data_IF_671757763196
#
_entry.id   IF_671757763196
#
_cell.length_a   1.000
_cell.length_b   1.000
_cell.length_c   1.000
_cell.angle_alpha   90.00
_cell.angle_beta   90.00
_cell.angle_gamma   90.00
#
_symmetry.space_group_name_H-M   'P 1'
#
loop_
_entity.id
_entity.type
_entity.pdbx_description
1 polymer ?
#
# COMPACT_ATOMS: atom_id res chain seq x y z
N UNK A 1 9.53 19.62 0.91
CA UNK A 1 8.19 19.74 0.58
C UNK A 1 7.26 18.60 1.39
N UNK A 2 7.94 17.41 1.99
CA UNK A 2 7.58 16.59 3.14
C UNK A 2 6.80 16.71 3.84
N UNK A 3 7.69 18.06 4.76
CA UNK A 3 7.23 18.31 6.06
C UNK A 3 5.92 18.69 5.47
N UNK A 4 5.53 19.95 4.05
CA UNK A 4 3.82 20.08 4.34
C UNK A 4 3.24 19.39 4.11
N UNK A 5 3.40 17.84 3.14
CA UNK A 5 2.51 17.09 2.86
C UNK A 5 2.74 16.47 4.48
N UNK A 6 3.13 16.60 4.83
CA UNK A 6 3.03 15.28 6.33
C UNK A 6 2.65 16.51 7.26
N UNK A 7 2.47 17.79 7.37
CA UNK A 7 1.50 18.95 8.00
C UNK A 7 0.12 18.26 7.49
N UNK A 8 -0.09 18.90 6.04
CA UNK A 8 -1.32 18.51 5.56
C UNK A 8 -2.12 17.23 5.88
N UNK A 9 -1.66 15.94 5.90
CA UNK A 9 -2.35 14.81 5.94
C UNK A 9 -2.54 14.37 7.55
N UNK A 10 -1.79 15.87 8.49
CA UNK A 10 -2.03 15.48 9.86
C UNK A 10 -3.09 16.40 10.03
N UNK A 11 -2.92 17.47 9.71
CA UNK A 11 -4.15 18.88 9.86
C UNK A 11 -5.39 17.68 9.90
N UNK A 12 -5.98 17.11 8.65
CA UNK A 12 -7.30 17.09 7.95
C UNK A 12 -7.60 16.19 9.29
N UNK A 13 -7.63 15.04 9.28
CA UNK A 13 -8.06 14.56 10.53
C UNK A 13 -7.93 14.94 12.50
N UNK A 14 -6.94 15.30 12.65
CA UNK A 14 -6.80 16.47 13.68
C UNK A 14 -7.98 17.66 14.11
N UNK A 15 -8.08 18.12 12.42
CA UNK A 15 -9.38 19.23 12.44
C UNK A 15 -10.57 18.78 12.62
N UNK A 16 -10.59 17.65 11.93
CA UNK A 16 -12.00 16.68 12.10
C UNK A 16 -12.38 16.35 13.37
N UNK A 17 -11.53 15.56 14.21
CA UNK A 17 -11.88 15.48 15.54
C UNK A 17 -12.28 16.88 16.42
N UNK A 18 -11.19 17.79 16.21
CA UNK A 18 -11.36 19.32 17.30
C UNK A 18 -12.74 19.67 16.60
N UNK A 19 -13.36 19.44 15.33
CA UNK A 19 -14.53 20.05 15.04
C UNK A 19 -15.75 19.19 15.83
N UNK A 20 -15.40 17.68 16.01
CA UNK A 20 -16.55 17.23 16.40
C UNK A 20 -16.27 16.83 17.85
N UNK A 21 -15.19 17.36 18.48
CA UNK A 21 -15.22 17.38 19.71
C UNK A 21 -15.93 18.58 20.33
N UNK A 22 -15.69 19.87 19.56
CA UNK A 22 -16.66 21.55 19.65
C UNK A 22 -18.23 21.13 19.53
N UNK A 23 -18.54 20.07 18.81
CA UNK A 23 -19.71 19.89 18.60
C UNK A 23 -20.27 19.38 19.49
N UNK A 24 -19.70 18.16 20.70
CA UNK A 24 -20.28 17.53 21.72
C UNK A 24 -20.58 18.43 23.14
N UNK A 25 -19.98 20.47 22.48
CA UNK A 25 -20.48 21.26 23.79
C UNK A 25 -22.03 21.66 23.86
N UNK A 26 -22.29 21.36 21.77
CA UNK A 26 -23.62 21.97 22.15
C UNK A 26 -24.59 21.25 22.74
N UNK A 27 -25.56 21.69 23.56
CA UNK A 27 -27.25 21.09 24.17
C UNK A 27 -27.84 20.44 23.16
N UNK A 28 -28.01 21.14 22.21
CA UNK A 28 -29.27 20.12 21.41
C UNK A 28 -28.12 18.65 20.59
N UNK A 29 -26.45 18.66 20.58
CA UNK A 29 -26.64 17.16 20.66
C UNK A 29 -26.12 16.52 21.89
N UNK A 30 -26.23 16.87 22.92
CA UNK A 30 -26.23 16.20 24.53
C UNK A 30 -27.47 15.57 24.38
N UNK A 31 -28.57 16.13 23.74
CA UNK A 31 -29.65 15.70 23.69
C UNK A 31 -30.65 14.21 22.51
N UNK A 32 -29.46 14.10 21.62
CA UNK A 32 -29.09 13.29 20.56
C UNK A 32 -28.78 12.25 20.66
N UNK A 33 -28.87 11.10 21.47
CA UNK A 33 -28.24 9.75 21.60
C UNK A 33 -27.63 9.61 20.01
N UNK A 34 -28.23 9.49 18.83
CA UNK A 34 -27.85 9.08 17.55
C UNK A 34 -26.60 10.63 17.14
N UNK A 35 -27.06 11.49 17.33
CA UNK A 35 -26.05 12.17 17.15
C UNK A 35 -24.60 12.78 18.18
N UNK A 36 -25.18 11.69 18.93
CA UNK A 36 -23.22 11.27 19.97
C UNK A 36 -22.55 10.57 19.49
N UNK A 37 -23.36 9.62 19.08
CA UNK A 37 -23.19 8.20 18.16
C UNK A 37 -21.93 8.31 16.62
N UNK A 38 -22.90 9.37 16.44
CA UNK A 38 -22.20 9.76 15.13
C UNK A 38 -20.84 10.64 15.19
N UNK A 39 -20.74 11.44 16.22
CA UNK A 39 -19.54 12.04 16.92
C UNK A 39 -18.66 10.91 17.36
N UNK A 40 -18.97 9.98 17.98
CA UNK A 40 -17.91 9.09 18.95
C UNK A 40 -17.44 8.38 17.65
N UNK A 41 -18.10 8.16 16.65
CA UNK A 41 -17.87 7.44 15.36
C UNK A 41 -16.71 8.08 14.58
N UNK A 42 -16.88 8.89 14.38
CA UNK A 42 -16.29 9.95 13.66
C UNK A 42 -14.82 10.15 14.31
N UNK A 43 -14.74 10.29 15.59
CA UNK A 43 -13.70 10.88 16.42
C UNK A 43 -12.74 9.58 16.58
N UNK A 44 -13.30 8.20 16.81
CA UNK A 44 -12.44 7.22 16.29
C UNK A 44 -12.11 6.77 15.26
N UNK A 45 -12.17 6.77 14.28
CA UNK A 45 -12.56 6.77 12.92
C UNK A 45 -11.31 7.48 12.49
N UNK A 46 -11.12 8.88 12.86
CA UNK A 46 -9.59 9.54 12.47
C UNK A 46 -9.33 9.46 13.72
N UNK A 47 -9.00 9.02 14.64
CA UNK A 47 -8.19 8.57 15.74
C UNK A 47 -7.53 7.79 15.42
N UNK A 48 -8.16 7.09 14.52
CA UNK A 48 -7.56 5.38 14.04
C UNK A 48 -6.70 5.51 13.16
N UNK A 49 -7.39 6.79 11.94
CA UNK A 49 -6.42 6.98 10.66
C UNK A 49 -5.24 7.50 11.31
N UNK A 50 -5.25 8.41 12.29
CA UNK A 50 -4.32 9.14 12.94
C UNK A 50 -2.97 8.06 13.21
N UNK A 51 -3.20 7.63 14.13
CA UNK A 51 -2.38 6.22 14.67
C UNK A 51 -1.59 5.48 13.54
N UNK A 52 -2.30 4.77 12.55
CA UNK A 52 -2.09 4.50 11.35
C UNK A 52 -1.11 5.32 10.53
N UNK A 53 -0.75 6.84 10.37
CA UNK A 53 -0.21 7.66 9.78
C UNK A 53 1.32 7.85 10.47
N UNK A 54 1.22 7.96 11.59
CA UNK A 54 1.77 7.94 12.74
C UNK A 54 3.15 6.96 13.30
N UNK A 55 2.28 5.64 12.50
CA UNK A 55 3.21 4.40 12.81
C UNK A 55 3.55 4.22 11.07
N UNK A 56 3.14 4.76 10.26
CA UNK A 56 4.10 4.90 8.66
C UNK A 56 5.04 5.69 8.76
N UNK A 57 5.05 6.58 9.17
CA UNK A 57 6.06 7.59 9.24
C UNK A 57 7.35 7.04 10.33
N UNK A 58 7.33 6.56 11.79
CA UNK A 58 8.29 6.23 12.87
C UNK A 58 8.69 4.53 12.01
N UNK A 59 7.77 3.62 11.53
CA UNK A 59 8.64 2.41 10.52
C UNK A 59 9.63 3.38 9.36
N UNK A 60 9.38 4.52 8.61
CA UNK A 60 10.06 5.23 7.99
C UNK A 60 11.45 5.58 8.26
N UNK A 61 11.05 6.30 9.38
CA UNK A 61 12.22 7.40 10.48
C UNK A 61 12.89 5.68 10.81
N UNK A 62 12.62 4.73 11.86
CA UNK A 62 13.55 3.59 12.25
C UNK A 62 14.29 3.07 11.01
N UNK A 63 13.67 2.83 9.73
CA UNK A 63 13.96 2.01 8.98
C UNK A 63 15.23 2.86 8.04
N UNK A 64 15.01 4.58 7.99
CA UNK A 64 16.16 5.08 7.61
C UNK A 64 17.55 5.39 8.85
N UNK A 65 17.53 5.27 9.54
CA UNK A 65 18.36 4.88 10.92
C UNK A 65 19.20 4.03 11.30
N UNK A 66 18.57 3.10 11.32
CA UNK A 66 19.26 1.99 11.33
C UNK A 66 18.89 0.25 10.15
N UNK A 67 20.05 -0.74 9.80
CA UNK A 67 19.74 -1.59 9.24
C UNK A 67 18.91 -2.47 10.11
N UNK A 68 17.58 -2.41 9.44
CA UNK A 68 16.46 -3.15 9.94
C UNK A 68 17.15 -4.63 10.53
N UNK A 69 17.22 -5.11 11.64
CA UNK A 69 17.71 -6.20 11.85
C UNK A 69 16.59 -7.23 11.60
N UNK A 70 16.22 -7.47 10.44
CA UNK A 70 15.08 -8.25 9.46
C UNK A 70 14.99 -9.87 10.18
N UNK A 71 14.46 -10.00 10.20
CA UNK A 71 13.94 -11.50 10.98
C UNK A 71 14.02 -12.73 9.74
N UNK A 72 14.76 -12.80 9.44
CA UNK A 72 14.69 -13.88 8.06
C UNK A 72 14.56 -15.24 8.38
N UNK A 73 12.77 -15.86 7.81
CA UNK A 73 13.12 -17.09 7.47
C UNK A 73 12.52 -17.37 6.32
N UNK A 74 12.43 -19.17 6.34
CA UNK A 74 11.89 -19.19 5.06
C UNK A 74 9.93 -19.30 5.37
N UNK A 75 9.71 -18.72 4.11
CA UNK A 75 8.58 -18.49 3.90
C UNK A 75 7.54 -19.09 2.75
N UNK A 76 6.38 -19.66 2.69
CA UNK A 76 5.82 -20.17 1.30
C UNK A 76 5.07 -18.79 1.52
N UNK A 77 5.38 -17.75 -0.08
CA UNK A 77 5.57 -16.55 -0.67
C UNK A 77 3.80 -16.82 -1.04
N UNK A 78 3.70 -17.62 -1.90
CA UNK A 78 1.76 -18.06 -2.05
C UNK A 78 1.22 -18.44 -1.13
N UNK A 79 1.77 -18.39 -0.16
CA UNK A 79 -0.04 -18.74 1.46
C UNK A 79 0.22 -16.83 1.89
N UNK A 80 1.35 -16.57 1.52
CA UNK A 80 1.33 -15.10 2.31
C UNK A 80 0.08 -14.52 1.18
N UNK A 81 0.73 -14.03 0.14
CA UNK A 81 -0.05 -13.88 -0.68
C UNK A 81 -1.35 -13.67 -0.76
N UNK A 82 -1.87 -15.24 -0.81
CA UNK A 82 -3.27 -15.64 -0.85
C UNK A 82 -3.72 -14.94 0.52
N UNK A 83 -3.39 -15.05 1.49
CA UNK A 83 -3.69 -14.82 2.62
C UNK A 83 -4.31 -13.08 2.59
N UNK A 84 -3.38 -12.27 1.86
CA UNK A 84 -3.81 -11.13 1.90
C UNK A 84 -4.64 -10.59 0.59
N UNK A 85 -4.52 -11.54 -0.30
CA UNK A 85 -5.64 -10.73 -1.70
C UNK A 85 -7.17 -11.44 -1.09
N UNK A 86 -6.55 -12.45 -0.26
CA UNK A 86 -8.35 -12.52 0.56
C UNK A 86 -8.90 -11.61 1.43
N UNK A 87 -8.25 -11.32 2.20
CA UNK A 87 -8.32 -10.19 2.93
C UNK A 87 -8.65 -8.52 2.17
N UNK A 88 -8.13 -8.23 1.06
CA UNK A 88 -8.73 -6.75 -0.18
C UNK A 88 -9.52 -6.93 -0.76
N UNK A 89 -10.12 -8.70 -1.26
CA UNK A 89 -11.28 -9.20 -1.90
C UNK A 89 -12.48 -7.62 -1.78
N UNK A 90 -12.65 -7.86 0.09
CA UNK A 90 -13.94 -7.06 0.21
C UNK A 90 -13.86 -5.41 -0.44
N UNK A 91 -12.41 -4.84 -0.08
CA UNK A 91 -11.79 -3.72 -0.11
C UNK A 91 -11.77 -3.27 -2.05
N UNK A 92 -11.61 -4.32 -2.53
CA UNK A 92 -11.84 -4.08 -4.50
C UNK A 92 -13.52 -4.38 -4.62
N UNK A 93 -14.37 -5.10 -3.99
CA UNK A 93 -15.54 -5.30 -3.98
C UNK A 93 -16.55 -3.89 -3.70
N UNK A 94 -15.93 -3.21 -2.96
CA UNK A 94 -16.83 -2.14 -2.37
C UNK A 94 -16.37 -0.82 -3.61
N UNK A 95 -15.41 -1.22 -4.20
CA UNK A 95 -15.12 -0.27 -5.79
C UNK A 95 -16.04 -1.27 -7.11
N UNK A 96 -16.86 -1.82 -6.41
CA UNK A 96 -17.74 -2.64 -7.65
C UNK A 96 -16.14 -3.38 -8.44
N UNK A 97 -15.24 -3.60 -8.52
CA UNK A 97 -14.37 -4.37 -8.46
C UNK A 97 -13.77 -5.60 -8.05
N UNK A 98 -12.89 -6.37 -9.14
CA UNK A 98 -12.51 -7.81 -8.81
C UNK A 98 -10.94 -7.92 -8.48
N UNK A 99 -10.37 -8.98 -7.92
CA UNK A 99 -9.00 -9.29 -7.82
C UNK A 99 -9.28 -10.92 -7.95
N UNK A 100 -8.04 -11.03 -9.00
CA UNK A 100 -7.87 -12.49 -9.81
C UNK A 100 -6.71 -12.79 -8.45
N UNK A 101 -6.11 -14.38 -8.53
CA UNK A 101 -5.18 -14.38 -8.18
C UNK A 101 -5.07 -15.70 -8.43
N UNK A 102 -3.79 -16.09 -9.21
CA UNK A 102 -3.15 -17.07 -9.90
C UNK A 102 -1.43 -17.51 -9.31
N UNK A 103 -1.80 -18.04 -8.44
CA UNK A 103 -0.42 -18.59 -7.55
C UNK A 103 0.38 -20.05 -8.47
N UNK A 104 1.03 -19.31 -9.78
CA UNK A 104 1.60 -20.73 -10.40
C UNK A 104 2.99 -20.78 -10.30
N UNK A 105 3.52 -20.25 -9.32
CA UNK A 105 5.12 -20.75 -9.12
C UNK A 105 5.08 -21.82 -7.85
N UNK A 106 5.68 -22.90 -8.48
CA UNK A 106 6.12 -24.13 -7.55
C UNK A 106 7.08 -24.13 -6.95
N UNK A 107 8.06 -23.49 -7.18
CA UNK A 107 9.10 -22.74 -5.90
C UNK A 107 8.60 -21.75 -5.23
N UNK A 108 7.88 -21.62 -4.32
CA UNK A 108 7.61 -20.55 -3.32
C UNK A 108 8.29 -20.21 -2.18
N UNK A 109 8.95 -20.95 -1.60
CA UNK A 109 9.64 -20.61 -0.40
C UNK A 109 10.80 -19.63 -0.58
N UNK A 110 10.75 -18.37 0.31
CA UNK A 110 11.86 -17.61 0.10
C UNK A 110 12.07 -17.20 1.80
N UNK A 111 13.69 -16.97 1.57
CA UNK A 111 13.86 -16.45 3.01
C UNK A 111 13.76 -14.59 3.07
N UNK A 112 12.75 -14.32 3.79
CA UNK A 112 12.18 -12.78 3.98
C UNK A 112 11.39 -13.14 5.81
N UNK A 113 11.98 -11.57 5.86
CA UNK A 113 11.00 -11.24 6.86
C UNK A 113 9.68 -11.11 6.64
N UNK A 114 8.47 -12.46 7.11
CA UNK A 114 7.38 -12.16 6.38
C UNK A 114 6.55 -11.37 7.13
N UNK A 115 6.56 -10.43 7.82
CA UNK A 115 5.86 -8.86 8.26
C UNK A 115 6.44 -7.95 7.43
N UNK A 116 7.57 -7.59 6.73
CA UNK A 116 7.72 -6.93 5.88
C UNK A 116 7.74 -7.27 4.32
N UNK A 117 7.38 -8.74 4.46
CA UNK A 117 7.24 -9.38 3.00
C UNK A 117 5.58 -8.45 2.51
N UNK A 118 4.62 -9.18 4.15
CA UNK A 118 3.36 -8.75 3.58
C UNK A 118 2.72 -6.86 3.25
N UNK A 119 4.10 -6.18 4.13
CA UNK A 119 3.61 -5.00 3.83
C UNK A 119 4.56 -4.67 2.68
N UNK A 120 5.35 -5.17 1.87
CA UNK A 120 5.53 -4.59 0.51
C UNK A 120 4.15 -5.44 -0.33
N UNK A 121 3.69 -6.34 -0.15
CA UNK A 121 2.73 -6.61 -0.96
C UNK A 121 1.50 -5.60 -0.81
N UNK A 122 1.40 -5.45 0.21
CA UNK A 122 -0.15 -4.91 0.83
C UNK A 122 0.02 -3.34 0.42
N UNK A 123 1.08 -2.76 0.32
CA UNK A 123 1.48 -1.39 -0.05
C UNK A 123 1.13 -1.09 -1.66
N UNK A 124 1.41 -2.13 -2.63
CA UNK A 124 1.08 -2.57 -3.82
C UNK A 124 -0.29 -2.70 -3.94
N UNK A 125 -1.20 -3.68 -2.98
CA UNK A 125 -2.36 -3.86 -4.06
C UNK A 125 -3.28 -2.39 -3.16
N UNK A 126 -2.84 -1.87 -2.18
CA UNK A 126 -3.17 -0.39 -1.61
C UNK A 126 -3.15 0.75 -2.40
N UNK A 127 -2.01 0.65 -3.46
CA UNK A 127 -1.61 1.83 -4.59
C UNK A 127 -2.70 1.18 -5.78
N UNK A 128 -3.12 -0.05 -6.14
CA UNK A 128 -3.91 0.23 -6.78
C UNK A 128 -4.99 0.35 -6.84
N UNK A 129 -5.57 -0.24 -5.46
CA UNK A 129 -7.15 1.03 -5.20
C UNK A 129 -7.29 2.13 -5.10
N UNK A 130 -5.99 2.78 -4.32
CA UNK A 130 -5.96 4.32 -4.39
C UNK A 130 -5.87 4.77 -5.84
N UNK A 131 -4.72 4.30 -6.82
CA UNK A 131 -5.17 4.74 -7.97
C UNK A 131 -5.70 4.28 -9.32
N UNK A 132 -7.00 3.69 -8.42
CA UNK A 132 -8.27 3.09 -10.01
C UNK A 132 -8.56 4.46 -10.47
N UNK A 133 -9.39 4.37 -11.41
CA UNK A 133 -10.13 4.77 -12.29
C UNK A 133 -11.49 4.79 -11.76
N UNK A 134 -12.56 5.79 -11.91
CA UNK A 134 -13.57 6.21 -11.44
C UNK A 134 -14.48 5.61 -12.61
N UNK A 135 -13.93 5.61 -13.76
CA UNK A 135 -15.10 5.35 -15.01
C UNK A 135 -15.20 3.55 -15.36
N UNK A 136 -14.61 2.96 -14.50
CA UNK A 136 -14.49 1.60 -14.26
C UNK A 136 -14.33 0.94 -13.30
N UNK A 137 -15.06 -0.49 -13.44
CA UNK A 137 -14.54 -1.32 -12.36
C UNK A 137 -12.81 -1.71 -11.76
N UNK A 138 -12.59 -1.69 -11.23
CA UNK A 138 -11.04 -1.81 -10.79
C UNK A 138 -11.07 -3.48 -10.68
N UNK A 139 -10.26 -4.11 -11.84
CA UNK A 139 -9.78 -4.86 -12.29
C UNK A 139 -8.14 -5.17 -11.48
N UNK A 140 -7.98 -6.42 -10.63
CA UNK A 140 -6.77 -6.25 -9.77
C UNK A 140 -6.44 -7.60 -9.88
N UNK A 141 -5.24 -8.02 -10.60
CA UNK A 141 -4.51 -9.02 -10.87
C UNK A 141 -3.68 -9.62 -10.59
N UNK A 142 -3.18 -10.65 -9.36
CA UNK A 142 -2.07 -10.96 -8.66
C UNK A 142 -1.46 -12.33 -9.22
N UNK A 143 -0.22 -12.56 -9.54
CA UNK A 143 -0.06 -13.82 -10.30
C UNK A 143 1.28 -14.04 -9.78
N UNK A 144 2.16 -15.24 -9.41
CA UNK A 144 3.43 -15.91 -9.07
C UNK A 144 3.39 -17.27 -9.85
N UNK A 145 5.03 -16.49 -10.32
CA UNK A 145 5.96 -17.40 -11.06
C UNK A 145 7.43 -17.89 -10.46
N UNK A 146 7.40 -19.23 -11.10
CA UNK A 146 9.43 -18.90 -11.09
C UNK A 146 10.10 -18.88 -12.81
N UNK A 147 10.97 -17.47 -12.54
CA UNK A 147 11.53 -16.77 -13.76
C UNK A 147 12.68 -17.30 -13.49
N UNK A 148 13.87 -17.66 -14.22
CA UNK A 148 15.57 -17.55 -14.74
C UNK A 148 15.63 -16.30 -14.89
N UNK A 149 16.57 -16.04 -13.76
CA UNK A 149 17.63 -14.58 -13.83
C UNK A 149 18.84 -14.68 -13.70
N UNK A 150 19.76 -14.63 -15.09
CA UNK A 150 20.87 -14.45 -14.83
C UNK A 150 21.40 -16.20 -14.22
N UNK A 151 20.20 -17.42 -14.90
CA UNK A 151 21.16 -18.56 -15.12
C UNK A 151 20.35 -19.44 -13.64
N UNK A 152 19.66 -18.13 -12.48
CA UNK A 152 19.56 -18.78 -11.09
C UNK A 152 17.52 -18.78 -11.38
N UNK A 153 17.07 -19.38 -10.79
CA UNK A 153 15.50 -19.84 -10.86
C UNK A 153 15.36 -18.66 -9.39
N UNK A 154 14.58 -17.27 -9.72
CA UNK A 154 13.89 -17.07 -8.95
C UNK A 154 12.44 -17.09 -9.01
N UNK A 155 12.08 -16.39 -7.48
CA UNK A 155 10.56 -16.26 -7.47
C UNK A 155 10.07 -15.32 -7.68
N UNK A 156 8.64 -14.87 -8.93
CA UNK A 156 8.18 -13.92 -9.35
C UNK A 156 7.15 -13.91 -8.89
N UNK A 157 6.26 -12.26 -8.38
CA UNK A 157 5.55 -11.86 -7.80
C UNK A 157 5.03 -10.68 -9.14
N UNK A 158 4.08 -10.73 -9.23
CA UNK A 158 3.13 -9.47 -10.66
C UNK A 158 2.25 -9.03 -10.08
N UNK A 159 2.01 -7.51 -9.88
CA UNK A 159 0.38 -7.15 -9.12
C UNK A 159 0.43 -5.90 -10.14
N UNK A 160 -1.04 -6.50 -11.09
CA UNK A 160 -1.30 -5.72 -11.89
C UNK A 160 -2.50 -4.93 -12.05
N UNK A 161 -2.94 -3.75 -12.37
CA UNK A 161 -4.34 -3.29 -12.00
C UNK A 161 -4.36 -2.10 -13.46
N UNK A 162 -5.91 -2.45 -13.83
CA UNK A 162 -6.49 -1.41 -14.87
C UNK A 162 -6.40 0.22 -14.63
N UNK A 163 -6.02 0.65 -13.61
CA UNK A 163 -6.17 2.08 -12.84
C UNK A 163 -5.70 3.24 -13.84
N UNK A 164 -5.06 4.61 -13.46
CA UNK A 164 -4.69 5.75 -13.89
C UNK A 164 -3.66 5.65 -14.89
N UNK A 165 -2.81 4.43 -14.24
CA UNK A 165 -1.53 4.50 -15.14
C UNK A 165 -0.90 5.95 -14.65
N UNK A 166 0.88 5.89 -15.20
CA UNK A 166 1.57 6.53 -14.87
C UNK A 166 2.50 7.07 -16.76
N UNK A 167 2.86 8.03 -16.50
CA UNK A 167 3.98 8.71 -17.26
C UNK A 167 5.30 8.46 -17.16
N UNK A 168 5.85 8.05 -18.29
CA UNK A 168 7.39 7.39 -18.69
C UNK A 168 8.11 8.20 -17.71
N UNK A 169 8.03 9.74 -17.88
CA UNK A 169 8.87 10.17 -16.81
C UNK A 169 8.57 10.22 -15.44
N UNK A 170 7.63 9.68 -14.87
CA UNK A 170 7.64 9.40 -13.41
C UNK A 170 7.78 7.91 -13.10
N UNK A 171 7.72 7.19 -14.17
CA UNK A 171 7.88 6.15 -14.14
C UNK A 171 9.62 5.51 -13.09
N UNK A 172 10.47 6.58 -13.14
CA UNK A 172 11.99 6.57 -12.72
C UNK A 172 11.93 7.24 -11.09
N UNK A 173 10.78 7.89 -10.76
CA UNK A 173 10.77 8.75 -9.62
C UNK A 173 9.66 8.23 -9.15
N UNK A 174 8.95 7.21 -9.15
CA UNK A 174 7.83 6.61 -8.45
C UNK A 174 8.74 6.54 -6.93
N UNK A 175 9.84 5.63 -7.16
CA UNK A 175 10.36 5.01 -5.95
C UNK A 175 11.55 5.85 -5.21
N UNK A 176 11.73 7.41 -5.36
CA UNK A 176 11.94 8.26 -4.72
C UNK A 176 10.89 8.53 -3.88
N UNK A 177 11.46 8.71 -2.29
CA UNK A 177 11.05 9.40 -0.98
C UNK A 177 10.12 10.38 -1.32
N UNK A 178 9.28 10.55 -0.90
CA UNK A 178 8.04 11.22 -1.06
C UNK A 178 7.89 12.06 -2.45
N UNK A 179 8.24 11.20 -3.49
CA UNK A 179 7.36 11.58 -4.82
C UNK A 179 6.29 11.37 -5.20
N UNK A 180 5.31 11.90 -5.53
CA UNK A 180 3.78 11.42 -6.06
C UNK A 180 3.46 12.54 -7.01
N UNK A 181 3.38 11.23 -8.06
CA UNK A 181 2.49 11.82 -9.67
C UNK A 181 2.01 12.91 -9.28
N UNK A 182 1.80 13.83 -9.99
CA UNK A 182 0.76 14.81 -10.42
C UNK A 182 -0.53 14.40 -10.68
N UNK A 183 -1.44 14.58 -10.28
CA UNK A 183 -2.53 13.61 -10.49
C UNK A 183 -3.86 14.82 -10.98
N UNK A 184 -3.10 16.17 -11.34
CA UNK A 184 -4.30 17.16 -12.01
C UNK A 184 -5.11 17.36 -10.66
N UNK A 185 -6.52 18.19 -10.80
CA UNK A 185 -7.30 18.35 -9.53
C UNK A 185 -7.42 16.99 -8.67
N UNK A 186 -6.92 16.08 -8.60
CA UNK A 186 -7.40 14.77 -7.85
C UNK A 186 -6.26 14.74 -6.13
N UNK A 187 -6.90 16.40 -5.13
CA UNK A 187 -6.77 16.72 -4.03
C UNK A 187 -6.77 15.63 -3.13
N UNK A 188 -7.12 14.08 -3.75
CA UNK A 188 -7.91 13.22 -2.75
C UNK A 188 -6.94 12.42 -2.19
N UNK A 189 -6.24 11.90 -3.13
CA UNK A 189 -4.99 10.50 -2.76
C UNK A 189 -4.24 10.97 -1.63
N UNK A 190 -4.48 10.48 -0.44
CA UNK A 190 -3.88 11.10 0.61
C UNK A 190 -2.96 9.56 0.71
N UNK A 191 -1.36 10.00 0.76
CA UNK A 191 -0.28 9.54 1.21
C UNK A 191 0.85 10.69 1.18
N UNK A 192 1.86 10.12 1.78
CA UNK A 192 3.58 10.37 2.28
C UNK A 192 4.48 10.16 1.00
N UNK A 193 3.87 9.62 -0.32
CA UNK A 193 4.98 9.11 -0.62
C UNK A 193 6.24 8.36 -0.46
N UNK A 194 5.72 7.45 0.64
CA UNK A 194 6.80 6.57 1.20
C UNK A 194 6.41 5.10 0.85
N UNK A 195 5.22 4.88 0.25
CA UNK A 195 4.96 3.45 0.12
C UNK A 195 5.60 2.81 -0.98
N UNK A 196 5.91 3.41 -2.10
CA UNK A 196 7.30 2.79 -2.85
C UNK A 196 8.46 2.34 -2.47
N UNK A 197 8.80 3.62 -2.11
CA UNK A 197 10.28 3.85 -1.20
C UNK A 197 10.55 2.95 -0.94
N UNK A 198 9.10 2.39 0.47
CA UNK A 198 9.76 1.57 1.34
C UNK A 198 9.65 0.43 0.47
N UNK A 199 8.41 -0.23 -0.77
CA UNK A 199 9.23 -1.41 -1.06
C UNK A 199 10.32 -1.23 -2.00
N UNK A 200 10.74 -0.52 -2.47
CA UNK A 200 11.78 -1.11 -3.02
C UNK A 200 13.05 -1.02 -2.28
N UNK A 201 13.33 -0.20 -0.98
CA UNK A 201 14.66 -0.50 -0.43
C UNK A 201 14.17 -2.11 0.32
N UNK A 202 12.91 -2.62 0.80
CA UNK A 202 12.50 -3.65 1.40
C UNK A 202 12.99 -4.98 0.33
N UNK A 203 12.17 -4.40 -0.66
CA UNK A 203 13.15 -5.77 -1.77
C UNK A 203 14.38 -6.11 -2.25
N UNK A 204 15.10 -5.04 -2.06
CA UNK A 204 16.52 -4.66 -2.20
C UNK A 204 16.86 -5.54 -1.02
N UNK A 205 16.82 -5.47 0.27
CA UNK A 205 17.35 -5.73 1.71
C UNK A 205 16.88 -7.44 1.61
N UNK A 206 15.51 -7.98 0.96
CA UNK A 206 15.65 -9.12 1.18
C UNK A 206 16.18 -9.74 -0.49
N UNK A 207 17.05 -9.09 -1.16
CA UNK A 207 18.38 -9.79 -1.94
C UNK A 207 17.14 -9.75 -3.30
N UNK A 208 16.27 -8.98 -3.12
CA UNK A 208 15.22 -8.82 -4.84
C UNK A 208 15.34 -7.55 -5.26
N UNK A 209 14.76 -7.58 -6.38
CA UNK A 209 14.19 -6.62 -7.39
C UNK A 209 13.15 -5.92 -7.69
N UNK A 210 12.80 -5.14 -7.86
CA UNK A 210 11.16 -4.55 -8.13
C UNK A 210 11.47 -3.75 -9.54
N UNK A 211 10.62 -4.50 -10.34
CA UNK A 211 10.37 -3.25 -11.61
C UNK A 211 8.99 -2.59 -11.54
N UNK A 212 8.45 -1.66 -12.68
CA UNK A 212 7.16 -1.06 -13.07
C UNK A 212 7.02 -1.47 -14.42
N UNK A 213 5.71 -1.21 -15.15
CA UNK A 213 5.28 -1.39 -16.11
C UNK A 213 4.11 -0.56 -16.66
N UNK A 214 3.97 0.48 -17.02
CA UNK A 214 2.49 1.28 -16.93
C UNK A 214 2.46 2.48 -17.99
N UNK A 215 1.30 2.18 -18.30
CA UNK A 215 0.67 3.21 -19.35
C UNK A 215 -0.48 3.98 -18.95
N UNK A 216 -0.87 5.25 -19.47
CA UNK A 216 -1.62 6.32 -18.68
C UNK A 216 -3.24 5.60 -19.21
N UNK A 217 -4.09 5.98 -18.47
CA UNK A 217 -5.40 4.87 -18.58
C UNK A 217 -5.80 3.59 -19.26
N UNK A 218 -4.49 2.88 -18.80
CA UNK A 218 -4.55 1.68 -19.10
C UNK A 218 -4.29 0.83 -17.73
N UNK A 219 -3.19 1.31 -16.93
CA UNK A 219 -3.14 1.19 -15.74
C UNK A 219 -1.06 0.64 -15.42
N UNK A 220 -1.41 -0.09 -14.44
CA UNK A 220 0.28 -0.71 -13.78
C UNK A 220 0.49 -1.98 -13.80
N UNK A 221 1.34 -2.83 -13.78
CA UNK A 221 2.10 -3.52 -13.33
C UNK A 221 3.31 -3.50 -12.59
N UNK A 222 3.39 -3.85 -11.53
CA UNK A 222 4.44 -4.03 -10.55
C UNK A 222 5.09 -5.40 -10.59
N UNK A 223 6.62 -5.62 -10.92
CA UNK A 223 7.26 -7.04 -11.15
C UNK A 223 8.21 -7.00 -9.73
N UNK A 224 7.86 -7.74 -8.88
CA UNK A 224 8.88 -8.03 -7.69
C UNK A 224 9.49 -9.80 -8.23
N UNK A 225 10.82 -9.54 -7.77
CA UNK A 225 11.50 -11.07 -8.03
C UNK A 225 12.36 -11.19 -6.72
N UNK A 226 12.49 -12.34 -5.93
CA UNK A 226 13.02 -12.89 -4.76
C UNK A 226 13.93 -13.93 -5.14
N UNK A 227 14.95 -14.39 -4.42
CA UNK A 227 15.76 -15.20 -4.40
C UNK A 227 14.74 -16.52 -4.15
N UNK A 228 14.79 -17.93 -4.36
CA UNK A 228 14.56 -18.75 -3.73
C UNK A 228 15.42 -19.42 -2.69
N UNK A 229 14.59 -20.07 -1.57
CA UNK A 229 15.20 -21.15 -1.02
C UNK A 229 15.21 -22.52 -1.53
N UNK A 230 16.32 -23.52 -2.30
CA UNK A 230 16.58 -24.06 -2.73
C UNK A 230 16.37 -25.66 -1.26
N UNK A 231 15.79 -26.23 -0.91
CA UNK A 231 15.36 -27.27 -0.40
C UNK A 231 16.56 -28.67 -0.81
#
# INVERSE_FOLDING_TARGET
DFINNMTHEFKTPISTISLAAQMLNDNAVLKSPAMLGHISTVINDETKRLRFQVEKVLQMSMFDRQKATLRLQDVDANQVIAGITSTFKLKVEKYGGHIETFLGAKESTVNVDEMHFTNVIFNLLDNAVKYRREDVPLELKVTTRNVKVHGEERFQVEVHDNGIGMRREDLKKIFEKFYRVSTGNRHDVKGFGLGLAYVKKMVGELGGEISVESEMNVGTKFIITLPITLN
#
